data_IF_748534978478
#
_entry.id   IF_748534978478
#
_cell.length_a   1.000
_cell.length_b   1.000
_cell.length_c   1.000
_cell.angle_alpha   90.00
_cell.angle_beta   90.00
_cell.angle_gamma   90.00
#
_symmetry.space_group_name_H-M   'P 1'
#
loop_
_entity.id
_entity.type
_entity.pdbx_description
1 polymer ?
#
# COMPACT_ATOMS: atom_id res chain seq x y z
N UNK A 1 -6.35 -14.65 15.36
CA UNK A 1 -6.71 -14.38 14.03
C UNK A 1 -6.63 -15.94 13.65
N UNK A 2 -7.33 -16.10 12.49
CA UNK A 2 -7.72 -17.81 12.25
C UNK A 2 -5.99 -17.68 10.87
N UNK A 3 -5.70 -18.57 11.64
CA UNK A 3 -3.55 -18.84 11.32
C UNK A 3 -3.74 -19.14 9.95
N UNK A 4 -5.11 -20.27 9.39
CA UNK A 4 -5.36 -20.68 8.28
C UNK A 4 -5.83 -19.96 7.08
N UNK A 5 -5.71 -18.32 7.59
CA UNK A 5 -6.13 -17.24 6.27
C UNK A 5 -4.88 -16.31 5.99
N UNK A 6 -4.14 -16.17 6.60
CA UNK A 6 -2.98 -15.86 6.98
C UNK A 6 -2.03 -16.35 5.90
N UNK A 7 -1.49 -18.30 6.19
CA UNK A 7 -0.76 -18.75 5.46
C UNK A 7 -1.72 -19.36 3.88
N UNK A 8 -2.84 -19.42 4.18
CA UNK A 8 -3.34 -19.23 2.30
C UNK A 8 -3.30 -18.08 1.48
N UNK A 9 -2.98 -16.78 2.56
CA UNK A 9 -2.86 -15.30 1.97
C UNK A 9 -1.38 -14.93 1.11
N UNK A 10 -0.23 -15.79 2.34
CA UNK A 10 1.04 -15.94 1.83
C UNK A 10 1.64 -16.22 0.45
N UNK A 11 1.41 -17.33 -0.02
CA UNK A 11 1.93 -17.85 -0.86
C UNK A 11 1.43 -16.27 -2.02
N UNK A 12 0.35 -16.09 -2.24
CA UNK A 12 -0.26 -14.41 -3.46
C UNK A 12 0.54 -13.28 -2.70
N UNK A 13 0.80 -13.13 -1.35
CA UNK A 13 2.14 -11.93 -0.96
C UNK A 13 3.31 -12.17 -1.68
N UNK A 14 4.08 -13.35 -1.14
CA UNK A 14 5.06 -13.88 -1.83
C UNK A 14 5.56 -13.61 -3.62
N UNK A 15 4.58 -14.11 -4.16
CA UNK A 15 4.01 -13.61 -5.66
C UNK A 15 4.11 -12.34 -6.36
N UNK A 16 3.31 -11.57 -5.25
CA UNK A 16 2.78 -10.34 -5.85
C UNK A 16 4.26 -9.58 -5.66
N UNK A 17 5.26 -10.00 -4.31
CA UNK A 17 6.16 -9.57 -3.79
C UNK A 17 7.31 -9.45 -4.97
N UNK A 18 7.85 -11.15 -5.57
CA UNK A 18 8.51 -11.44 -6.53
C UNK A 18 8.41 -10.71 -8.07
N UNK A 19 6.83 -10.71 -8.49
CA UNK A 19 6.53 -9.78 -8.89
C UNK A 19 6.43 -8.49 -9.18
N UNK A 20 6.18 -7.78 -8.15
CA UNK A 20 6.73 -6.15 -7.83
C UNK A 20 8.06 -5.91 -7.85
N UNK A 21 9.14 -6.60 -7.59
CA UNK A 21 10.41 -6.43 -7.56
C UNK A 21 10.99 -6.16 -8.95
N UNK A 22 10.39 -7.34 -9.82
CA UNK A 22 10.79 -7.90 -11.19
C UNK A 22 10.52 -7.02 -11.93
N UNK A 23 9.04 -6.26 -12.35
CA UNK A 23 8.17 -6.01 -13.29
C UNK A 23 8.22 -4.41 -12.57
N UNK A 24 7.81 -3.73 -10.92
CA UNK A 24 7.25 -3.09 -10.58
C UNK A 24 5.79 -3.16 -11.50
N UNK A 25 4.92 -4.20 -11.55
CA UNK A 25 3.84 -4.34 -12.11
C UNK A 25 2.95 -5.55 -11.01
N UNK A 26 1.76 -5.68 -10.31
CA UNK A 26 1.73 -6.40 -9.91
C UNK A 26 0.84 -6.92 -10.93
N UNK A 27 0.42 -8.69 -11.70
CA UNK A 27 -0.31 -8.55 -12.65
C UNK A 27 -1.69 -8.87 -11.92
N UNK A 28 -2.92 -8.49 -12.61
CA UNK A 28 -4.23 -8.60 -12.18
C UNK A 28 -4.89 -9.97 -11.94
N UNK A 29 -4.22 -11.01 -12.42
CA UNK A 29 -4.19 -12.56 -12.27
C UNK A 29 -3.76 -12.82 -10.56
N UNK A 30 -2.82 -12.16 -10.16
CA UNK A 30 -2.67 -12.62 -9.08
C UNK A 30 -3.60 -12.05 -7.81
N UNK A 31 -4.15 -10.73 -8.46
CA UNK A 31 -4.69 -10.09 -7.23
C UNK A 31 -6.17 -10.82 -7.17
N UNK A 32 -6.73 -11.04 -8.29
CA UNK A 32 -8.00 -11.84 -9.20
C UNK A 32 -7.99 -12.84 -8.34
N UNK A 33 -6.89 -13.82 -8.30
CA UNK A 33 -6.97 -15.00 -7.61
C UNK A 33 -6.62 -15.33 -6.17
N UNK A 34 -6.57 -14.14 -5.78
CA UNK A 34 -6.13 -13.85 -4.03
C UNK A 34 -7.77 -13.73 -3.45
N UNK A 35 -8.18 -12.99 -4.36
CA UNK A 35 -9.81 -11.82 -4.12
C UNK A 35 -10.52 -13.56 -4.48
N UNK A 36 -10.44 -14.00 -4.93
CA UNK A 36 -11.23 -15.30 -4.96
C UNK A 36 -11.01 -16.49 -4.40
N UNK A 37 -9.95 -16.78 -4.30
CA UNK A 37 -9.21 -17.46 -2.94
C UNK A 37 -9.78 -17.70 -1.91
N UNK A 38 -9.96 -16.11 -1.26
CA UNK A 38 -10.60 -15.68 0.21
C UNK A 38 -11.46 -15.61 0.27
N UNK A 39 -12.39 -15.04 -0.97
CA UNK A 39 -13.85 -15.06 -0.67
C UNK A 39 -14.35 -16.90 -1.26
N UNK A 40 -13.61 -17.56 -1.33
CA UNK A 40 -13.86 -19.07 -1.66
C UNK A 40 -13.20 -19.76 -0.08
N UNK A 41 -12.74 -19.49 0.36
CA UNK A 41 -11.95 -20.39 1.73
C UNK A 41 -12.73 -19.52 2.98
N UNK A 42 -12.88 -18.38 2.89
CA UNK A 42 -13.97 -17.90 3.71
C UNK A 42 -15.70 -18.38 3.54
N UNK A 43 -16.24 -18.83 2.81
CA UNK A 43 -17.07 -18.90 2.01
C UNK A 43 -17.54 -20.29 2.76
N UNK A 44 -16.06 -21.29 2.52
CA UNK A 44 -16.14 -22.97 2.78
C UNK A 44 -16.18 -22.46 4.68
N UNK A 45 -15.13 -22.13 5.21
CA UNK A 45 -15.22 -22.48 6.50
C UNK A 45 -16.14 -21.82 7.55
N UNK A 46 -16.75 -20.27 7.21
CA UNK A 46 -17.29 -19.79 7.99
C UNK A 46 -18.89 -19.66 6.83
N UNK A 47 -18.98 -20.47 6.35
CA UNK A 47 -20.67 -20.08 5.23
C UNK A 47 -21.01 -18.58 4.77
N UNK A 48 -22.15 -18.00 5.13
CA UNK A 48 -22.72 -16.94 5.07
C UNK A 48 -21.83 -15.80 5.30
N UNK A 49 -21.91 -16.03 6.62
CA UNK A 49 -20.92 -15.01 7.01
C UNK A 49 -19.22 -14.63 7.10
N UNK A 50 -18.81 -15.60 6.45
CA UNK A 50 -17.45 -16.03 6.24
C UNK A 50 -17.68 -15.19 4.51
N UNK A 51 -18.59 -15.07 3.96
CA UNK A 51 -18.77 -14.78 2.33
C UNK A 51 -19.20 -12.97 2.88
N UNK A 52 -19.61 -12.90 3.71
CA UNK A 52 -19.91 -11.53 4.28
C UNK A 52 -18.88 -10.56 4.27
N UNK A 53 -17.93 -11.04 5.56
CA UNK A 53 -16.56 -11.01 6.03
C UNK A 53 -15.47 -11.02 4.81
N UNK A 54 -15.60 -11.69 3.70
CA UNK A 54 -14.70 -11.19 3.21
C UNK A 54 -15.20 -10.17 2.05
N UNK A 55 -16.32 -10.17 1.70
CA UNK A 55 -16.59 -8.56 0.77
C UNK A 55 -16.41 -7.87 1.73
N UNK A 56 -16.68 -7.55 2.96
CA UNK A 56 -16.37 -6.24 3.56
C UNK A 56 -14.78 -6.11 3.86
N UNK A 57 -14.06 -7.07 4.04
CA UNK A 57 -12.60 -6.85 4.21
C UNK A 57 -11.58 -6.76 2.98
N UNK A 58 -12.66 -7.05 1.57
CA UNK A 58 -11.73 -6.54 0.95
C UNK A 58 -12.45 -5.40 0.36
N UNK A 59 -13.73 -4.63 0.77
CA UNK A 59 -14.23 -4.23 -0.12
C UNK A 59 -13.43 -3.01 0.74
N UNK A 60 -13.10 -2.80 2.29
CA UNK A 60 -12.13 -1.91 2.77
C UNK A 60 -11.39 -1.68 2.66
N UNK A 61 -10.66 -2.85 2.57
CA UNK A 61 -8.74 -3.00 2.54
C UNK A 61 -8.57 -1.99 0.61
N UNK A 62 -9.68 -2.53 -0.64
CA UNK A 62 -10.01 -1.77 -1.62
C UNK A 62 -10.25 0.04 -1.64
N UNK A 63 -11.29 0.28 -0.47
CA UNK A 63 -11.38 1.52 -0.59
C UNK A 63 -10.07 2.56 -0.25
N UNK A 64 -9.71 2.12 0.84
CA UNK A 64 -8.39 3.17 1.86
C UNK A 64 -7.48 2.76 0.86
N UNK A 65 -6.98 1.43 -0.05
CA UNK A 65 -5.74 1.90 -1.13
C UNK A 65 -6.44 2.70 -2.18
N UNK A 66 -7.44 2.62 -2.49
CA UNK A 66 -7.96 3.33 -3.64
C UNK A 66 -7.78 5.53 -3.53
N UNK A 67 -8.04 5.48 -1.74
CA UNK A 67 -7.98 6.78 -1.61
C UNK A 67 -6.33 7.28 -1.49
N UNK A 68 -5.74 6.49 -1.35
CA UNK A 68 -4.14 6.64 -1.43
C UNK A 68 -3.83 6.43 -2.80
N UNK A 69 -4.40 5.49 -3.77
CA UNK A 69 -4.19 5.99 -5.20
C UNK A 69 -4.65 6.92 -6.22
N UNK A 70 -5.56 7.77 -5.44
CA UNK A 70 -6.09 9.47 -6.21
C UNK A 70 -5.41 10.26 -5.68
N UNK A 71 -4.77 9.98 -4.27
CA UNK A 71 -3.62 10.87 -3.74
C UNK A 71 -2.39 10.56 -4.35
N UNK A 72 -1.99 10.03 -5.25
CA UNK A 72 -0.52 9.55 -6.01
C UNK A 72 0.12 8.74 -5.27
N UNK A 73 -0.08 8.14 -3.82
CA UNK A 73 0.55 7.90 -3.22
C UNK A 73 1.53 6.07 -3.15
N UNK A 74 0.37 5.63 -3.99
CA UNK A 74 0.05 3.97 -4.61
C UNK A 74 0.05 3.56 -5.54
N UNK A 75 0.26 2.32 -6.06
CA UNK A 75 -0.14 1.81 -7.66
C UNK A 75 -1.44 1.22 -7.61
N UNK A 76 -1.97 1.28 -8.61
CA UNK A 76 -3.24 0.97 -9.20
C UNK A 76 -3.05 -0.72 -9.12
N UNK A 77 -1.87 -1.22 -8.81
CA UNK A 77 -1.62 -2.95 -8.76
C UNK A 77 -2.01 -2.96 -7.23
N UNK A 78 -1.46 -2.44 -6.22
CA UNK A 78 -0.84 -2.22 -5.07
C UNK A 78 -2.87 -2.90 -3.89
N UNK A 79 -3.32 -1.67 -4.68
CA UNK A 79 -4.95 -1.40 -4.53
C UNK A 79 -5.79 -2.98 -4.40
N UNK A 80 -5.56 -3.28 -5.54
CA UNK A 80 -5.85 -4.67 -6.29
C UNK A 80 -5.65 -5.90 -5.25
N UNK A 81 -4.40 -5.77 -4.55
CA UNK A 81 -3.94 -6.71 -3.72
C UNK A 81 -4.17 -6.71 -2.24
N UNK A 82 -4.49 -5.29 -2.03
CA UNK A 82 -5.34 -5.30 -0.56
C UNK A 82 -6.58 -5.45 -0.61
N UNK A 83 -7.29 -5.51 -1.40
CA UNK A 83 -8.52 -6.16 -1.58
C UNK A 83 -8.54 -7.68 -1.79
N UNK A 84 -7.72 -8.50 -2.24
CA UNK A 84 -7.07 -9.51 -1.74
C UNK A 84 -6.95 -10.30 -0.93
N UNK A 85 -6.16 -9.27 -0.12
CA UNK A 85 -5.43 -9.58 1.22
C UNK A 85 -6.62 -9.63 2.17
N UNK A 86 -7.84 -8.07 2.25
CA UNK A 86 -8.80 -8.10 2.73
C UNK A 86 -10.12 -9.43 2.51
N UNK A 87 -9.99 -10.13 1.60
CA UNK A 87 -11.06 -11.00 1.26
C UNK A 87 -10.28 -12.23 2.38
N UNK A 88 -9.29 -12.38 2.38
CA UNK A 88 -8.64 -13.19 3.37
C UNK A 88 -8.77 -12.83 5.02
N UNK A 89 -8.04 -11.76 5.41
CA UNK A 89 -7.79 -11.52 6.49
C UNK A 89 -8.66 -10.46 7.45
N UNK A 90 -9.89 -9.98 6.75
CA UNK A 90 -10.77 -9.27 7.09
C UNK A 90 -10.43 -7.91 7.14
N UNK A 91 -11.29 -6.90 7.52
CA UNK A 91 -11.13 -5.40 7.70
C UNK A 91 -10.31 -5.03 8.41
N UNK A 92 -10.19 -5.66 9.99
CA UNK A 92 -8.99 -4.63 11.34
C UNK A 92 -7.78 -5.57 10.77
N UNK A 93 -7.53 -6.59 10.28
CA UNK A 93 -5.79 -6.61 9.88
C UNK A 93 -5.61 -6.21 8.63
N UNK A 94 -6.28 -5.94 7.71
CA UNK A 94 -5.77 -5.32 6.82
C UNK A 94 -5.80 -3.71 6.48
N UNK A 95 -6.53 -3.21 7.59
CA UNK A 95 -6.67 -2.03 8.09
C UNK A 95 -5.10 -1.31 9.25
N UNK A 96 -4.35 -2.36 9.90
CA UNK A 96 -3.23 -2.74 10.59
C UNK A 96 -2.29 -2.51 9.46
N UNK A 97 -2.24 -3.42 8.23
CA UNK A 97 -1.05 -3.91 7.37
C UNK A 97 -1.33 -2.20 6.62
N UNK A 98 -2.11 -2.10 5.94
CA UNK A 98 -2.33 -0.82 5.43
C UNK A 98 -1.06 0.74 6.02
N UNK A 99 -2.00 0.67 7.58
CA UNK A 99 -1.06 2.00 8.66
C UNK A 99 0.47 1.41 8.89
N UNK A 100 0.66 -0.15 9.12
CA UNK A 100 2.25 -0.31 9.15
C UNK A 100 2.90 -0.16 7.70
N UNK A 101 2.09 -0.71 6.52
CA UNK A 101 3.01 -0.42 5.40
C UNK A 101 3.22 0.74 4.75
N UNK A 102 2.15 1.76 5.46
CA UNK A 102 2.65 3.51 5.14
C UNK A 102 3.46 4.03 6.43
N UNK A 103 4.09 3.94 7.31
CA UNK A 103 4.75 4.14 8.19
C UNK A 103 5.83 3.26 7.29
N UNK A 104 6.25 1.90 7.36
CA UNK A 104 7.50 1.77 6.78
C UNK A 104 8.12 2.19 5.25
N UNK A 105 6.48 2.54 4.12
CA UNK A 105 7.10 3.23 3.16
C UNK A 105 7.75 4.89 3.80
N UNK A 106 7.29 5.78 4.20
CA UNK A 106 7.71 7.29 5.59
C UNK A 106 8.78 6.65 5.25
N UNK A 107 9.36 5.53 5.96
CA UNK A 107 10.82 5.39 7.06
C UNK A 107 11.75 4.77 5.58
N UNK A 108 11.44 4.25 4.61
CA UNK A 108 12.49 4.06 3.59
C UNK A 108 11.98 4.95 2.48
N UNK A 109 11.12 6.07 2.44
CA UNK A 109 11.17 7.50 1.52
C UNK A 109 12.29 8.25 2.28
N UNK A 110 12.37 8.17 3.74
CA UNK A 110 13.16 9.22 4.23
C UNK A 110 14.61 8.61 4.28
N UNK A 111 14.81 7.45 4.58
CA UNK A 111 15.76 7.56 4.36
C UNK A 111 16.37 7.51 2.54
N UNK A 112 15.78 7.52 1.70
CA UNK A 112 16.44 7.74 0.26
C UNK A 112 16.62 9.11 0.19
N UNK A 113 15.65 10.12 0.94
CA UNK A 113 15.82 11.04 0.99
C UNK A 113 17.34 11.75 1.47
N UNK A 114 17.17 11.34 2.67
CA UNK A 114 18.44 11.56 3.33
C UNK A 114 19.74 11.61 2.52
N UNK A 115 19.82 10.05 1.74
CA UNK A 115 21.14 9.58 1.14
C UNK A 115 20.74 10.56 -0.16
N UNK A 116 20.04 10.96 -0.61
CA UNK A 116 20.60 12.26 -1.98
C UNK A 116 21.10 13.16 -1.59
N UNK A 117 22.41 14.21 -1.99
CA UNK A 117 22.73 15.13 -1.55
C UNK A 117 21.65 16.39 -2.01
N UNK A 118 20.54 15.96 -3.27
CA UNK A 118 19.66 16.96 -3.57
C UNK A 118 18.44 16.83 -2.28
N UNK A 119 18.51 16.52 -1.03
CA UNK A 119 17.65 16.96 -0.03
C UNK A 119 17.81 18.31 0.26
N UNK A 120 19.19 18.50 0.84
CA UNK A 120 19.55 19.51 0.66
C UNK A 120 19.16 21.14 0.26
N UNK A 121 19.53 20.78 -1.02
CA UNK A 121 19.19 21.72 -1.89
C UNK A 121 17.12 22.02 -2.09
N UNK A 122 16.64 20.88 -2.11
CA UNK A 122 15.17 21.06 -2.18
C UNK A 122 14.61 21.59 -0.74
N UNK A 123 15.25 21.23 0.45
CA UNK A 123 14.47 22.25 1.80
C UNK A 123 15.11 23.46 1.95
N UNK A 124 16.58 23.84 1.16
CA UNK A 124 16.54 25.21 0.87
C UNK A 124 15.65 26.57 -0.03
N UNK A 125 14.77 24.91 -0.94
CA UNK A 125 14.00 26.06 -2.06
C UNK A 125 12.87 25.99 -1.33
N UNK A 126 12.15 24.51 0.01
CA UNK A 126 10.94 25.01 0.46
C UNK A 126 10.75 26.16 1.62
N UNK A 127 12.45 26.01 2.08
CA UNK A 127 12.48 27.40 2.80
C UNK A 127 11.88 28.60 2.43
N UNK A 128 13.03 28.64 1.11
CA UNK A 128 12.72 30.07 0.03
C UNK A 128 11.30 30.29 -0.40
N UNK A 129 10.37 28.82 -0.58
CA UNK A 129 8.80 29.23 -1.01
C UNK A 129 8.03 29.45 -0.13
N UNK A 130 8.36 29.14 1.32
CA UNK A 130 7.28 29.28 2.32
C UNK A 130 7.53 30.76 2.81
N UNK A 131 8.91 31.57 2.66
CA UNK A 131 9.06 33.11 3.07
C UNK A 131 8.71 33.36 1.63
N UNK A 132 8.38 33.08 0.65
CA UNK A 132 8.06 33.25 -0.50
C UNK A 132 6.05 33.60 -0.68
N UNK A 133 5.31 32.78 -0.39
CA UNK A 133 4.58 32.06 -0.02
C UNK A 133 3.63 32.98 0.78
N UNK A 134 4.26 33.77 1.82
CA UNK A 134 3.92 34.86 2.40
C UNK A 134 3.90 35.90 2.23
N UNK A 135 4.99 36.20 1.02
CA UNK A 135 5.13 37.80 0.24
C UNK A 135 4.50 37.57 -1.14
N UNK A 136 4.00 36.90 -1.67
CA UNK A 136 3.83 36.81 -3.06
C UNK A 136 1.69 35.91 -3.20
N UNK A 137 1.30 36.39 -3.15
CA UNK A 137 -0.32 36.22 -3.57
C UNK A 137 -0.30 36.84 -4.98
N UNK A 138 -0.36 35.79 -6.28
CA UNK A 138 0.08 35.73 -7.61
C UNK A 138 1.23 35.55 -7.81
N UNK A 139 1.59 34.42 -8.58
CA UNK A 139 1.65 33.78 -9.99
C UNK A 139 1.31 32.41 -10.35
N UNK A 140 0.11 32.21 -10.99
CA UNK A 140 0.33 30.79 -11.25
C UNK A 140 0.81 29.83 -11.11
N UNK A 141 -0.23 28.91 -10.22
CA UNK A 141 0.22 26.99 -9.74
C UNK A 141 1.23 26.96 -10.71
N UNK A 142 2.47 26.71 -9.96
CA UNK A 142 4.04 26.25 -10.84
C UNK A 142 3.74 24.99 -10.69
N UNK A 143 3.74 24.06 -11.78
CA UNK A 143 3.27 22.67 -11.85
C UNK A 143 4.43 22.52 -11.60
N UNK A 144 4.81 21.61 -10.62
CA UNK A 144 5.95 21.76 -9.66
C UNK A 144 6.41 20.23 -10.14
N UNK A 145 7.73 20.21 -10.86
CA UNK A 145 7.86 19.58 -11.94
C UNK A 145 7.79 17.70 -11.32
N UNK A 146 7.64 17.18 -12.24
CA UNK A 146 8.00 15.70 -12.13
C UNK A 146 9.40 15.25 -11.48
N UNK A 147 9.71 15.93 -9.99
CA UNK A 147 10.65 15.11 -9.85
C UNK A 147 10.46 13.70 -9.33
N UNK A 148 11.32 12.67 -10.20
CA UNK A 148 11.27 11.10 -10.41
C UNK A 148 10.87 10.42 -8.62
N UNK A 149 9.46 10.70 -8.84
CA UNK A 149 9.03 9.80 -7.30
C UNK A 149 9.67 8.35 -7.68
N UNK A 150 10.96 8.29 -6.56
CA UNK A 150 11.61 7.09 -6.52
C UNK A 150 10.47 5.94 -6.43
N UNK A 151 10.34 5.31 -7.76
CA UNK A 151 9.42 4.17 -7.62
C UNK A 151 10.12 3.32 -6.54
N UNK A 152 10.17 3.09 -5.70
CA UNK A 152 10.18 1.73 -4.71
C UNK A 152 9.15 1.01 -4.61
N UNK A 153 9.35 -0.52 -4.87
CA UNK A 153 7.99 -1.02 -5.04
C UNK A 153 7.63 -1.78 -3.51
N UNK A 154 6.30 -0.73 -3.65
CA UNK A 154 5.41 -0.48 -2.40
C UNK A 154 5.63 -2.27 -1.42
N UNK A 155 5.63 -2.87 -2.37
CA UNK A 155 6.11 -4.31 -1.66
C UNK A 155 6.76 -4.34 -0.29
N UNK A 156 8.15 -3.88 -0.35
CA UNK A 156 8.93 -3.78 0.61
C UNK A 156 8.54 -2.98 1.64
N UNK A 157 7.63 -2.62 1.45
CA UNK A 157 6.71 -1.85 2.92
C UNK A 157 6.13 -2.69 3.40
N UNK A 158 4.85 -3.26 2.34
CA UNK A 158 4.09 -4.43 2.97
C UNK A 158 4.43 -5.62 3.94
N UNK A 159 4.88 -6.49 3.38
CA UNK A 159 6.03 -7.19 4.00
C UNK A 159 6.74 -7.64 5.39
N UNK A 160 7.37 -6.45 5.41
CA UNK A 160 7.52 -6.24 7.09
C UNK A 160 5.89 -5.63 7.51
N UNK A 161 5.42 -4.78 7.10
CA UNK A 161 3.92 -4.72 7.68
C UNK A 161 3.12 -5.41 7.82
N UNK A 162 3.27 -6.94 6.84
CA UNK A 162 2.12 -8.19 7.44
C UNK A 162 3.29 -8.85 8.31
N UNK A 163 4.67 -8.79 8.53
CA UNK A 163 5.09 -10.00 9.58
C UNK A 163 4.75 -9.22 10.73
N UNK A 164 4.98 -7.70 11.03
CA UNK A 164 4.69 -7.42 12.44
C UNK A 164 3.12 -7.04 12.72
N UNK A 165 2.19 -7.08 11.54
CA UNK A 165 0.85 -6.98 12.37
C UNK A 165 0.54 -8.75 12.45
N UNK A 166 0.98 -9.81 12.08
CA UNK A 166 0.95 -11.12 12.43
C UNK A 166 1.69 -11.10 13.70
N UNK A 167 2.54 -10.66 14.47
CA UNK A 167 2.97 -10.64 15.75
C UNK A 167 2.55 -9.76 16.75
N UNK A 168 1.58 -8.94 16.33
CA UNK A 168 1.21 -7.93 17.31
C UNK A 168 -0.13 -7.93 17.07
N UNK A 169 -0.64 -8.96 16.49
CA UNK A 169 -2.46 -9.01 16.52
C UNK A 169 -2.49 -10.44 17.33
#
# INVERSE_FOLDING_TARGET
MTDWAFWGCLPFLVAALVTDIRSMRIPNRITVSAWLGGLLAQSLMNGWHGLLFSVIGAAAGFAVMLLLHLMGAVGAGDVKLFAGIGAWTGFIFTAQVIMYSILFGAVIGWIIALRRDEAWMRLRKVFGTVAGVVVLRNLGIAKSGGGYLLKFPFMLAVLPAVVCTYLYY
#
